data_IF_989990758581
#
_entry.id   IF_989990758581
#
_cell.length_a   1.000
_cell.length_b   1.000
_cell.length_c   1.000
_cell.angle_alpha   90.00
_cell.angle_beta   90.00
_cell.angle_gamma   90.00
#
_symmetry.space_group_name_H-M   'P 1'
#
loop_
_entity.id
_entity.type
_entity.pdbx_description
1 polymer ?
#
# COMPACT_ATOMS: atom_id res chain seq x y z
N UNK A 1 -17.49 14.43 20.41
CA UNK A 1 -16.16 13.91 18.86
C UNK A 1 -15.08 14.66 19.96
N UNK A 2 -14.65 13.34 20.88
CA UNK A 2 -13.01 13.73 21.18
C UNK A 2 -12.30 14.16 20.23
N UNK A 3 -11.71 15.92 20.67
CA UNK A 3 -10.66 16.47 19.57
C UNK A 3 -9.41 15.55 19.15
N UNK A 4 -8.51 15.21 18.09
CA UNK A 4 -7.87 14.41 18.04
C UNK A 4 -6.45 15.42 18.27
N UNK A 5 -5.35 14.91 18.89
CA UNK A 5 -4.66 15.55 19.59
C UNK A 5 -3.27 15.86 18.52
N UNK A 6 -2.98 17.38 18.77
CA UNK A 6 -2.18 17.94 17.99
C UNK A 6 -1.32 17.58 16.82
N UNK A 7 -0.28 16.70 18.39
CA UNK A 7 0.81 15.80 18.00
C UNK A 7 0.65 15.18 16.77
N UNK A 8 -0.99 14.55 16.96
CA UNK A 8 -1.37 13.45 16.18
C UNK A 8 -1.07 14.10 14.01
N UNK A 9 -1.97 14.93 14.70
CA UNK A 9 -2.04 15.83 13.38
C UNK A 9 -0.51 16.52 12.57
N UNK A 10 0.14 16.96 13.40
CA UNK A 10 1.20 17.13 12.92
C UNK A 10 2.14 16.09 12.42
N UNK A 11 2.06 15.11 13.35
CA UNK A 11 2.56 13.46 12.41
C UNK A 11 2.08 13.05 11.36
N UNK A 12 0.45 13.22 11.12
CA UNK A 12 0.06 12.92 9.83
C UNK A 12 0.15 13.48 8.75
N UNK A 13 0.50 15.52 9.03
CA UNK A 13 1.23 16.21 8.06
C UNK A 13 2.40 15.79 7.36
N UNK A 14 3.72 15.25 8.41
CA UNK A 14 4.68 15.45 8.56
C UNK A 14 5.13 14.29 8.36
N UNK A 15 3.96 13.37 7.98
CA UNK A 15 4.43 11.21 7.53
C UNK A 15 4.67 11.40 5.90
N UNK A 16 5.79 11.19 5.71
CA UNK A 16 5.83 10.89 3.65
C UNK A 16 6.63 9.55 3.75
N UNK A 17 6.91 8.89 4.49
CA UNK A 17 6.95 7.17 4.58
C UNK A 17 6.52 6.39 5.31
N UNK A 18 6.50 4.74 5.02
CA UNK A 18 5.94 3.86 5.63
C UNK A 18 7.04 2.89 5.72
N UNK A 19 7.17 2.16 7.03
CA UNK A 19 8.41 0.62 6.66
C UNK A 19 7.43 0.00 5.76
N UNK A 20 7.81 -0.70 4.73
CA UNK A 20 7.69 -1.87 3.91
C UNK A 20 8.04 -3.42 4.89
N UNK A 21 7.57 -4.24 4.34
CA UNK A 21 7.95 -5.39 5.03
C UNK A 21 8.95 -6.39 4.16
N UNK A 22 10.13 -6.29 4.96
CA UNK A 22 11.63 -6.85 4.66
C UNK A 22 11.29 -8.02 3.21
N UNK A 23 10.08 -8.84 3.14
CA UNK A 23 9.99 -9.73 2.21
C UNK A 23 9.44 -8.95 1.06
N UNK A 24 8.19 -8.15 0.95
CA UNK A 24 7.85 -7.32 0.04
C UNK A 24 9.22 -6.68 -0.97
N UNK A 25 9.81 -5.93 0.30
CA UNK A 25 10.90 -5.26 -0.36
C UNK A 25 12.27 -6.23 -1.32
N UNK A 26 12.10 -7.50 -0.68
CA UNK A 26 12.90 -8.23 -1.57
C UNK A 26 12.09 -8.79 -2.91
N UNK A 27 10.93 -8.92 -2.76
CA UNK A 27 10.46 -9.15 -3.58
C UNK A 27 10.29 -8.49 -4.99
N UNK A 28 10.40 -6.97 -4.84
CA UNK A 28 10.31 -6.03 -5.66
C UNK A 28 11.37 -5.77 -6.38
N UNK A 29 12.44 -5.70 -5.39
CA UNK A 29 14.00 -5.88 -6.12
C UNK A 29 14.54 -7.29 -7.17
N UNK A 30 13.44 -7.92 -6.76
CA UNK A 30 13.77 -9.21 -7.74
C UNK A 30 13.27 -8.87 -8.91
N UNK A 31 11.84 -8.82 -8.47
CA UNK A 31 11.04 -8.25 -9.84
C UNK A 31 11.22 -6.95 -11.03
N UNK A 32 12.37 -6.28 -10.76
CA UNK A 32 13.10 -5.33 -10.98
C UNK A 32 14.47 -5.15 -11.86
N UNK A 33 14.67 -7.14 -11.81
CA UNK A 33 15.55 -7.40 -12.01
C UNK A 33 14.96 -8.56 -12.93
N UNK A 34 14.06 -9.22 -13.29
CA UNK A 34 13.14 -10.08 -14.16
C UNK A 34 12.58 -9.16 -15.49
N UNK A 35 13.58 -10.09 -16.71
CA UNK A 35 12.85 -9.87 -17.62
C UNK A 35 11.75 -10.03 -18.30
N UNK A 36 10.92 -11.25 -17.71
CA UNK A 36 9.56 -11.26 -17.92
C UNK A 36 8.93 -10.97 -16.87
N UNK A 37 9.01 -9.97 -16.35
CA UNK A 37 8.08 -9.20 -15.72
C UNK A 37 6.65 -8.67 -16.00
N UNK A 38 5.67 -8.78 -15.43
CA UNK A 38 4.53 -8.76 -15.76
C UNK A 38 3.51 -7.67 -14.91
N UNK A 39 2.55 -7.16 -15.25
CA UNK A 39 1.64 -6.26 -14.26
C UNK A 39 1.12 -6.98 -13.39
N UNK A 40 0.88 -8.28 -13.50
CA UNK A 40 0.78 -9.11 -12.18
C UNK A 40 1.37 -8.92 -11.17
N UNK A 41 2.69 -9.83 -11.57
CA UNK A 41 2.76 -10.24 -10.40
C UNK A 41 3.91 -8.72 -9.73
N UNK A 42 3.35 -7.49 -10.25
CA UNK A 42 3.76 -6.48 -9.97
C UNK A 42 2.34 -6.20 -9.09
N UNK A 43 1.59 -6.41 -9.16
CA UNK A 43 0.35 -6.00 -8.90
C UNK A 43 0.49 -6.64 -7.10
N UNK A 44 0.85 -7.83 -6.85
CA UNK A 44 1.25 -9.04 -5.99
C UNK A 44 1.49 -8.06 -5.28
N UNK A 45 3.26 -7.82 -5.41
CA UNK A 45 4.04 -7.41 -4.17
C UNK A 45 3.42 -6.23 -3.85
N UNK A 46 2.84 -5.19 -4.95
CA UNK A 46 1.85 -3.75 -4.03
C UNK A 46 0.93 -4.35 -2.96
N UNK A 47 -0.31 -5.35 -3.69
CA UNK A 47 -1.00 -5.56 -2.52
C UNK A 47 -0.42 -6.44 -1.00
N UNK A 48 0.69 -6.89 -0.92
CA UNK A 48 1.44 -7.51 0.09
C UNK A 48 1.86 -6.20 0.84
N UNK A 49 2.07 -4.73 0.35
CA UNK A 49 2.20 -3.97 1.39
C UNK A 49 0.97 -2.80 1.69
N UNK A 50 0.36 -2.43 2.34
CA UNK A 50 -0.29 -1.13 2.78
C UNK A 50 0.47 0.38 2.16
N UNK A 51 1.49 0.17 2.75
CA UNK A 51 2.44 1.38 2.17
C UNK A 51 2.65 1.70 1.28
N UNK A 52 3.20 0.74 0.28
CA UNK A 52 3.43 1.00 -1.31
C UNK A 52 1.97 1.19 -2.24
N UNK A 53 0.62 -0.18 -1.42
CA UNK A 53 -0.55 0.34 -2.27
C UNK A 53 -0.71 1.55 -2.20
N UNK A 54 -0.87 2.08 -0.64
CA UNK A 54 -1.19 3.72 -0.34
C UNK A 54 -0.55 4.98 -1.80
N UNK A 55 0.65 4.67 -1.37
CA UNK A 55 0.96 5.85 -2.52
C UNK A 55 1.06 5.53 -4.13
N UNK A 56 0.91 4.34 -4.44
CA UNK A 56 0.85 3.72 -5.42
C UNK A 56 -1.22 4.38 -6.34
N UNK A 57 -2.17 4.47 -5.56
CA UNK A 57 -3.07 4.79 -5.38
C UNK A 57 -3.44 6.47 -5.25
N UNK A 58 -2.10 7.07 -4.36
CA UNK A 58 -1.90 8.42 -4.47
C UNK A 58 -1.61 9.13 -5.57
N UNK A 59 -0.67 8.12 -6.34
CA UNK A 59 -0.46 8.70 -7.44
C UNK A 59 -0.63 8.93 -8.97
N UNK A 60 -1.67 7.36 -8.83
CA UNK A 60 -2.34 7.01 -9.62
C UNK A 60 -3.61 8.02 -9.76
N UNK A 61 -3.66 8.43 -8.16
CA UNK A 61 -5.10 9.69 -8.21
C UNK A 61 -4.85 11.25 -8.33
N UNK A 62 -3.32 11.79 -8.77
CA UNK A 62 -2.62 12.68 -9.01
C UNK A 62 -3.17 13.63 -10.22
N UNK A 63 -3.31 14.70 -10.25
CA UNK A 63 -3.27 15.50 -11.04
C UNK A 63 -2.68 15.26 -12.32
N UNK A 64 -1.89 14.70 -12.80
CA UNK A 64 -0.72 14.12 -13.33
C UNK A 64 -1.61 12.94 -14.15
N UNK A 65 -2.20 11.92 -13.40
CA UNK A 65 -2.48 10.77 -13.82
C UNK A 65 -4.17 10.51 -13.81
N UNK A 66 -4.84 11.39 -12.98
CA UNK A 66 -6.54 11.25 -13.30
C UNK A 66 -7.18 12.30 -13.87
N UNK A 67 -7.28 11.53 -15.22
CA UNK A 67 -7.87 13.13 -15.86
C UNK A 67 -8.89 12.95 -16.30
N UNK A 68 -9.75 11.63 -16.06
CA UNK A 68 -11.34 11.61 -16.05
C UNK A 68 -11.67 10.65 -15.33
N UNK A 69 -11.45 9.92 -14.63
CA UNK A 69 -11.95 8.93 -13.36
C UNK A 69 -10.86 8.88 -12.15
N UNK A 70 -10.88 8.83 -11.32
CA UNK A 70 -10.75 8.47 -10.10
C UNK A 70 -10.43 6.64 -9.62
N UNK A 71 -8.93 6.17 -10.04
CA UNK A 71 -8.89 4.63 -9.94
C UNK A 71 -8.98 4.82 -8.02
N UNK A 72 -10.32 3.39 -7.75
CA UNK A 72 -11.19 2.59 -6.67
C UNK A 72 -10.35 1.71 -6.04
N UNK A 73 -9.60 1.11 -7.09
CA UNK A 73 -9.13 -0.36 -6.68
C UNK A 73 -7.12 -0.34 -7.22
N UNK A 74 -6.76 -1.20 -6.63
CA UNK A 74 -5.50 -1.05 -7.09
C UNK A 74 -4.95 -1.98 -8.65
N UNK A 75 -6.06 -2.70 -8.85
CA UNK A 75 -6.16 -3.03 -10.51
C UNK A 75 -6.03 -1.74 -11.62
N UNK A 76 -7.02 -0.98 -11.39
CA UNK A 76 -7.29 0.34 -12.16
C UNK A 76 -6.04 1.45 -12.20
N UNK A 77 -5.27 1.48 -10.51
CA UNK A 77 -4.46 2.61 -10.50
C UNK A 77 -2.91 1.97 -11.53
N UNK A 78 -2.98 0.56 -11.53
CA UNK A 78 -1.92 0.11 -11.98
C UNK A 78 -1.70 -0.06 -13.76
N UNK A 79 -2.96 -0.32 -13.92
CA UNK A 79 -3.65 -0.07 -15.75
C UNK A 79 -3.26 1.50 -15.94
N UNK A 80 -3.54 2.62 -15.25
CA UNK A 80 -3.54 3.97 -15.81
C UNK A 80 -1.92 4.19 -15.30
N UNK A 81 -1.26 3.61 -14.32
CA UNK A 81 -0.06 3.88 -14.34
C UNK A 81 1.33 3.70 -15.11
N UNK A 82 0.37 1.64 -15.37
CA UNK A 82 1.14 0.90 -16.18
C UNK A 82 2.87 0.42 -15.49
N UNK A 83 2.91 -0.90 -15.99
CA UNK A 83 3.88 -1.49 -15.48
C UNK A 83 5.21 -0.91 -15.03
N UNK A 84 6.47 -0.24 -16.14
CA UNK A 84 7.63 0.55 -15.47
C UNK A 84 7.28 1.44 -14.63
N UNK A 85 6.26 2.55 -14.85
CA UNK A 85 6.27 3.43 -13.74
C UNK A 85 5.59 3.07 -12.22
N UNK A 86 4.79 1.66 -12.27
CA UNK A 86 4.66 1.39 -10.64
C UNK A 86 5.56 0.59 -10.58
N UNK A 87 6.65 -0.08 -11.09
CA UNK A 87 7.66 -1.09 -10.62
C UNK A 87 8.75 0.17 -10.38
N UNK A 88 8.88 1.44 -11.00
CA UNK A 88 9.59 2.09 -10.36
C UNK A 88 9.52 2.97 -9.07
N UNK A 89 8.25 3.36 -9.12
CA UNK A 89 7.70 3.77 -7.80
C UNK A 89 7.64 2.88 -6.63
N UNK A 90 7.32 1.21 -6.96
CA UNK A 90 7.27 0.17 -5.42
C UNK A 90 8.84 0.17 -5.12
N UNK A 91 10.07 0.23 -6.41
CA UNK A 91 11.22 0.20 -5.78
C UNK A 91 11.75 1.23 -5.25
N UNK A 92 11.74 2.50 -5.91
CA UNK A 92 11.88 3.88 -4.93
C UNK A 92 11.43 4.02 -3.58
N UNK A 93 10.00 3.12 -3.45
CA UNK A 93 9.78 3.42 -1.91
C UNK A 93 10.50 2.42 -0.87
N UNK A 94 10.54 1.31 -1.61
CA UNK A 94 11.38 0.19 -1.20
C UNK A 94 12.87 0.92 -0.44
N UNK A 95 13.24 1.29 -1.63
CA UNK A 95 14.54 2.03 -0.98
C UNK A 95 14.66 2.93 -0.06
N UNK A 96 13.88 3.94 -0.07
CA UNK A 96 13.49 4.87 0.93
C UNK A 96 13.28 4.48 2.67
N UNK A 97 12.61 3.43 2.41
CA UNK A 97 12.19 2.10 3.62
C UNK A 97 13.12 1.74 4.15
N UNK A 98 13.87 1.55 3.40
CA UNK A 98 15.20 0.47 4.12
C UNK A 98 16.11 1.55 4.73
N UNK A 99 16.26 2.45 4.05
CA UNK A 99 17.55 3.53 4.69
C UNK A 99 17.11 3.95 5.96
N UNK A 100 15.67 4.12 6.07
CA UNK A 100 15.27 4.89 7.59
C UNK A 100 15.43 3.99 8.28
N UNK A 101 16.12 3.60 9.07
CA UNK A 101 16.47 2.88 10.63
C UNK A 101 15.51 3.23 11.68
N UNK A 102 14.36 2.51 11.48
CA UNK A 102 13.18 2.97 12.11
C UNK A 102 13.28 2.10 14.00
N UNK A 103 13.59 3.02 14.94
CA UNK A 103 13.85 2.66 16.23
C UNK A 103 12.12 2.66 16.54
N UNK A 104 11.89 1.41 16.70
CA UNK A 104 10.46 1.54 17.42
C UNK A 104 10.36 0.88 19.00
N UNK A 105 9.72 1.46 19.77
CA UNK A 105 9.36 1.00 20.98
C UNK A 105 7.78 0.12 21.29
N UNK A 106 7.97 -0.71 21.09
CA UNK A 106 6.55 -1.28 21.51
C UNK A 106 5.42 -1.96 20.26
N UNK A 107 5.59 -1.33 18.84
CA UNK A 107 5.17 -1.55 17.85
C UNK A 107 5.32 -3.02 17.32
N UNK A 108 4.51 -4.04 17.12
CA UNK A 108 4.80 -5.41 16.34
C UNK A 108 4.12 -4.76 15.00
N UNK A 109 5.31 -4.81 14.12
CA UNK A 109 5.11 -4.71 12.81
C UNK A 109 4.77 -6.33 11.92
N UNK A 110 5.10 -6.85 12.32
CA UNK A 110 4.75 -8.22 11.84
C UNK A 110 3.26 -8.67 12.23
N UNK A 111 2.47 -8.33 12.83
CA UNK A 111 0.62 -8.56 13.70
C UNK A 111 0.32 -7.59 12.47
N UNK A 112 0.93 -6.12 12.62
CA UNK A 112 0.62 -4.98 11.96
C UNK A 112 0.01 -5.64 9.98
N UNK A 113 1.23 -6.43 9.42
CA UNK A 113 0.76 -6.32 8.81
C UNK A 113 0.31 -7.77 7.97
N UNK A 114 0.45 -8.64 8.46
CA UNK A 114 -0.54 -10.01 8.60
C UNK A 114 -1.90 -9.74 8.91
N UNK A 115 -2.17 -9.15 9.90
CA UNK A 115 -3.44 -8.30 10.07
C UNK A 115 -4.06 -7.73 8.81
N UNK A 116 -3.22 -6.79 8.06
CA UNK A 116 -3.71 -6.42 6.74
C UNK A 116 -4.02 -6.93 6.05
N UNK A 117 -3.32 -7.85 5.44
CA UNK A 117 -3.30 -8.97 4.61
C UNK A 117 -4.26 -9.94 4.50
N UNK A 118 -4.49 -10.35 5.66
CA UNK A 118 -5.50 -11.55 5.59
C UNK A 118 -6.84 -11.15 6.11
N UNK A 119 -6.89 -9.58 6.53
CA UNK A 119 -8.40 -8.37 6.29
C UNK A 119 -8.90 -8.58 4.68
N UNK A 120 -7.35 -7.69 4.13
CA UNK A 120 -8.12 -7.49 2.82
C UNK A 120 -8.20 -9.40 2.23
N UNK A 121 -7.50 -9.84 2.04
CA UNK A 121 -7.52 -11.45 1.56
C UNK A 121 -9.33 -11.65 1.78
N UNK A 122 -9.35 -11.96 2.93
CA UNK A 122 -10.62 -11.98 3.99
C UNK A 122 -11.88 -11.60 3.69
N UNK A 123 -11.71 -10.35 3.37
CA UNK A 123 -12.85 -9.28 2.89
C UNK A 123 -13.23 -9.17 1.24
N UNK A 124 -12.16 -9.35 0.59
CA UNK A 124 -12.57 -10.01 -0.81
C UNK A 124 -12.97 -11.43 -1.43
N UNK A 125 -12.71 -11.92 -0.59
CA UNK A 125 -13.21 -13.51 -0.73
C UNK A 125 -14.49 -13.39 -0.14
N UNK A 126 -15.23 -13.06 0.86
CA UNK A 126 -16.36 -13.02 1.41
C UNK A 126 -17.24 -11.94 0.19
N UNK A 127 -16.64 -10.91 -0.10
CA UNK A 127 -17.41 -10.31 -1.00
C UNK A 127 -17.67 -10.93 -2.48
N UNK A 128 -16.49 -11.09 -2.87
CA UNK A 128 -17.03 -12.48 -3.98
C UNK A 128 -17.89 -13.64 -3.89
N UNK A 129 -17.65 -14.19 -2.80
CA UNK A 129 -18.68 -15.46 -2.53
C UNK A 129 -20.24 -14.93 -2.15
N UNK A 130 -20.49 -13.64 -2.00
CA UNK A 130 -21.66 -13.07 -1.65
C UNK A 130 -21.94 -12.05 -2.94
N UNK A 131 -21.47 -12.55 -4.28
CA UNK A 131 -21.73 -11.57 -5.31
C UNK A 131 -21.86 -10.42 -5.60
N UNK A 132 -21.20 -9.72 -4.80
CA UNK A 132 -20.55 -8.14 -4.44
C UNK A 132 -19.61 -8.05 -5.76
N UNK A 133 -19.81 -6.70 -6.75
CA UNK A 133 -19.00 -6.13 -7.35
C UNK A 133 -18.08 -5.13 -7.19
N UNK A 134 -17.80 -5.25 -6.24
CA UNK A 134 -16.90 -4.17 -4.88
C UNK A 134 -15.68 -4.66 -4.36
N UNK A 135 -15.59 -6.37 -4.27
CA UNK A 135 -14.51 -6.74 -3.79
C UNK A 135 -13.02 -6.25 -4.27
N UNK A 136 -13.08 -5.75 -5.17
CA UNK A 136 -11.41 -4.97 -5.18
C UNK A 136 -11.32 -3.90 -4.20
N UNK A 137 -12.27 -3.10 -4.10
CA UNK A 137 -12.33 -1.80 -3.53
C UNK A 137 -12.34 -2.37 -1.88
N UNK A 138 -12.98 -3.52 -1.42
CA UNK A 138 -13.09 -3.79 -0.03
C UNK A 138 -11.82 -4.16 0.24
N UNK A 139 -11.25 -5.13 -0.74
CA UNK A 139 -10.03 -5.81 -0.74
C UNK A 139 -8.74 -4.54 -0.27
N UNK A 140 -8.96 -3.55 -1.09
CA UNK A 140 -7.82 -2.18 -0.70
C UNK A 140 -8.52 -1.72 0.68
N UNK A 141 -9.31 -1.49 0.79
CA UNK A 141 -10.42 -0.66 1.86
C UNK A 141 -9.53 -1.34 3.07
N UNK A 142 -9.75 -2.96 3.59
CA UNK A 142 -9.35 -3.81 4.23
C UNK A 142 -7.42 -3.76 4.25
N UNK A 143 -7.41 -3.61 3.01
CA UNK A 143 -5.37 -3.57 3.77
C UNK A 143 -5.28 -1.65 4.21
N UNK A 144 -5.85 -1.31 4.01
CA UNK A 144 -5.41 0.60 4.21
C UNK A 144 -6.14 0.70 5.63
N UNK A 145 -6.81 -0.25 6.06
CA UNK A 145 -7.95 0.31 7.21
C UNK A 145 -6.84 0.84 8.36
N UNK A 146 -6.02 0.37 8.60
CA UNK A 146 -5.52 0.58 9.98
C UNK A 146 -3.93 1.29 9.78
N UNK A 147 -3.60 1.89 8.44
CA UNK A 147 -2.67 2.41 8.02
C UNK A 147 -2.08 3.54 9.16
N UNK A 148 -2.86 4.40 9.37
CA UNK A 148 -2.84 5.51 10.48
C UNK A 148 -1.82 4.72 11.90
N UNK A 149 -1.74 3.96 11.90
CA UNK A 149 -1.64 2.93 12.86
C UNK A 149 0.08 2.92 12.55
N UNK A 150 0.58 3.31 11.69
CA UNK A 150 2.27 3.28 11.51
C UNK A 150 2.36 4.79 11.75
N UNK A 151 1.41 5.70 11.24
CA UNK A 151 1.70 7.10 11.78
C UNK A 151 1.95 7.44 13.15
N UNK A 152 0.84 6.59 14.30
CA UNK A 152 0.78 6.80 15.66
C UNK A 152 2.58 6.03 16.28
N UNK A 153 2.71 4.75 15.77
CA UNK A 153 4.23 4.65 16.17
C UNK A 153 5.63 5.40 16.07
N UNK A 154 5.20 6.43 14.99
CA UNK A 154 5.98 7.01 14.45
C UNK A 154 7.26 8.33 15.24
#
# INVERSE_FOLDING_TARGET
MSQVPEHILQRLRTCTSFPTPPAVAMQVLQLAQDPEIDLSKVADAVSADPAIAAKVMRIANSAMYSRRRQSTNLRQALIVLGLNATLTLALSFTLVSTLKKNQTQGFDFNAYWRRTVLASAWGKLLASETGRRDAEEIFLAALLQDLGMLVIDK
#
